data_IF_942472847033
#
_entry.id   IF_942472847033
#
_cell.length_a   1.000
_cell.length_b   1.000
_cell.length_c   1.000
_cell.angle_alpha   90.00
_cell.angle_beta   90.00
_cell.angle_gamma   90.00
#
_symmetry.space_group_name_H-M   'P 1'
#
loop_
_entity.id
_entity.type
_entity.pdbx_description
1 polymer ?
#
# COMPACT_ATOMS: atom_id res chain seq x y z
N UNK A 1 -8.83 7.30 -23.10
CA UNK A 1 -8.38 8.70 -22.46
C UNK A 1 -7.44 8.70 -21.55
N UNK A 2 -6.07 9.22 -21.36
CA UNK A 2 -5.95 9.41 -20.17
C UNK A 2 -5.93 10.42 -19.27
N UNK A 3 -5.80 9.74 -18.22
CA UNK A 3 -6.31 10.36 -17.01
C UNK A 3 -4.37 10.21 -16.28
N UNK A 4 -5.00 11.87 -15.60
CA UNK A 4 -3.33 12.47 -14.66
C UNK A 4 -3.78 12.54 -13.57
N UNK A 5 -3.08 12.36 -12.74
CA UNK A 5 -3.39 12.79 -10.71
C UNK A 5 -1.88 13.52 -10.59
N UNK A 6 -1.71 14.61 -10.15
CA UNK A 6 -0.72 14.79 -9.48
C UNK A 6 -0.16 13.50 -7.74
N UNK A 7 0.63 13.56 -7.83
CA UNK A 7 1.60 12.66 -6.54
C UNK A 7 0.84 13.03 -5.32
N UNK A 8 0.48 14.58 -5.36
CA UNK A 8 0.23 15.47 -3.75
C UNK A 8 -1.23 15.01 -3.47
N UNK A 9 -1.91 14.43 -4.98
CA UNK A 9 -3.17 14.02 -4.69
C UNK A 9 -3.35 13.04 -3.83
N UNK A 10 -2.71 11.94 -4.10
CA UNK A 10 -2.52 10.34 -3.87
C UNK A 10 -1.98 10.50 -2.15
N UNK A 11 -1.56 11.60 -1.67
CA UNK A 11 -1.15 11.49 -0.21
C UNK A 11 -2.49 11.35 0.73
N UNK A 12 -2.71 10.65 1.47
CA UNK A 12 -3.37 10.40 2.61
C UNK A 12 -4.88 9.55 2.02
N UNK A 13 -4.30 9.45 0.60
CA UNK A 13 -5.61 8.86 -0.26
C UNK A 13 -5.59 7.37 0.70
N UNK A 14 -7.30 6.87 0.85
CA UNK A 14 -7.26 5.82 1.47
C UNK A 14 -7.13 3.99 0.70
N UNK A 15 -6.43 3.40 0.91
CA UNK A 15 -5.99 2.03 0.26
C UNK A 15 -7.29 1.04 0.58
N UNK A 16 -7.44 0.32 -0.33
CA UNK A 16 -8.44 -0.75 -0.39
C UNK A 16 -7.72 -1.75 -1.19
N UNK A 17 -8.29 -2.95 -0.67
CA UNK A 17 -7.51 -4.60 -1.39
C UNK A 17 -8.56 -4.69 -1.68
N UNK A 18 -8.54 -5.29 -3.43
CA UNK A 18 -9.74 -5.27 -4.62
C UNK A 18 -10.32 -6.88 -3.89
N UNK A 19 -10.00 -6.94 -2.53
CA UNK A 19 -11.24 -7.94 -1.56
C UNK A 19 -12.06 -6.36 -0.93
N UNK A 20 -11.79 -5.56 -0.67
CA UNK A 20 -12.69 -4.62 -0.50
C UNK A 20 -12.38 -4.06 0.91
N UNK A 21 -11.04 -4.93 1.63
CA UNK A 21 -10.99 -4.15 3.21
C UNK A 21 -10.07 -2.61 3.06
N UNK A 22 -10.58 -2.18 3.76
CA UNK A 22 -9.54 -1.14 4.40
C UNK A 22 -8.09 -0.93 4.76
N UNK A 23 -7.30 -1.19 3.69
CA UNK A 23 -6.00 -1.28 4.02
C UNK A 23 -4.95 -0.33 4.84
N UNK A 24 -4.96 0.50 4.43
CA UNK A 24 -4.31 1.81 5.13
C UNK A 24 -4.55 2.93 4.06
N UNK A 25 -3.58 3.87 4.81
CA UNK A 25 -3.70 5.35 4.05
C UNK A 25 -2.20 5.73 3.50
N UNK A 26 -2.38 5.81 2.17
CA UNK A 26 -1.05 6.26 1.74
C UNK A 26 -0.07 7.45 2.05
N UNK A 27 1.25 7.42 2.51
CA UNK A 27 1.99 8.27 3.09
C UNK A 27 3.32 8.53 2.05
N UNK A 28 3.46 7.78 1.37
CA UNK A 28 4.44 8.63 0.62
C UNK A 28 4.98 7.78 -1.06
N UNK A 29 5.39 8.54 -2.12
CA UNK A 29 5.67 7.81 -2.87
C UNK A 29 7.39 7.56 -2.77
N UNK A 30 7.49 6.01 -3.66
CA UNK A 30 8.88 5.89 -3.33
C UNK A 30 9.20 5.47 -5.05
N UNK A 31 10.54 6.07 -4.86
CA UNK A 31 11.17 6.04 -6.34
C UNK A 31 12.28 5.40 -6.15
N UNK A 32 12.47 4.57 -7.29
CA UNK A 32 13.36 4.37 -7.29
C UNK A 32 13.80 4.40 -9.11
N UNK A 33 15.57 5.14 -9.08
CA UNK A 33 15.90 5.02 -10.69
C UNK A 33 15.07 6.63 -11.48
N UNK A 34 14.09 6.77 -12.29
CA UNK A 34 13.49 7.72 -12.21
C UNK A 34 12.19 7.63 -12.47
N UNK A 35 11.41 6.32 -11.64
CA UNK A 35 10.11 5.58 -11.63
C UNK A 35 9.63 5.95 -10.43
N UNK A 36 8.06 5.66 -10.43
CA UNK A 36 7.61 5.32 -9.03
C UNK A 36 7.78 4.00 -8.88
N UNK A 37 8.44 3.66 -7.53
CA UNK A 37 8.62 1.77 -7.53
C UNK A 37 7.27 1.52 -6.93
N UNK A 38 6.96 2.60 -5.94
CA UNK A 38 5.87 1.66 -5.00
C UNK A 38 5.38 2.78 -4.43
N UNK A 39 4.74 2.74 -2.96
CA UNK A 39 3.59 3.31 -2.53
C UNK A 39 3.63 3.27 -1.11
N UNK A 40 4.23 4.25 0.10
CA UNK A 40 4.56 3.78 1.49
C UNK A 40 3.31 3.90 2.01
N UNK A 41 2.42 2.59 2.35
CA UNK A 41 0.99 2.75 3.12
C UNK A 41 1.13 2.57 4.31
N UNK A 42 0.60 3.45 5.27
CA UNK A 42 1.10 3.25 6.33
C UNK A 42 -0.60 2.78 7.40
N UNK A 43 -0.44 1.89 8.55
CA UNK A 43 -1.20 1.33 9.11
C UNK A 43 -2.15 2.64 9.58
N UNK A 44 -3.44 2.63 10.18
CA UNK A 44 -4.29 3.66 10.71
C UNK A 44 -5.16 3.06 11.67
N UNK A 45 -5.86 3.56 12.58
CA UNK A 45 -6.46 2.61 13.84
C UNK A 45 -7.20 1.86 12.67
N UNK A 46 -7.96 1.91 12.19
CA UNK A 46 -9.32 1.04 11.98
C UNK A 46 -8.55 0.05 10.48
N UNK A 47 -7.48 0.72 10.02
CA UNK A 47 -6.59 -0.29 8.89
C UNK A 47 -6.62 -1.61 9.24
N UNK A 48 -6.90 -2.66 7.59
CA UNK A 48 -5.93 -4.15 8.15
C UNK A 48 -4.53 -4.06 8.28
N UNK A 49 -3.86 -3.30 7.72
CA UNK A 49 -2.38 -3.11 8.35
C UNK A 49 -2.04 -3.20 10.14
N UNK A 50 -3.02 -2.31 10.58
CA UNK A 50 -2.83 -2.33 11.69
C UNK A 50 -3.54 -3.61 12.09
N UNK A 51 -4.45 -4.04 11.95
CA UNK A 51 -4.85 -5.81 12.42
C UNK A 51 -3.76 -6.36 12.26
N UNK A 52 -3.16 -6.62 11.25
CA UNK A 52 -1.78 -7.72 11.17
C UNK A 52 -0.72 -7.14 11.41
N UNK A 53 -0.29 -6.00 11.63
CA UNK A 53 0.65 -5.73 11.94
C UNK A 53 1.51 -5.22 13.46
N UNK A 54 0.05 -5.08 14.20
CA UNK A 54 -0.26 -4.72 15.46
C UNK A 54 0.61 -3.13 15.77
N UNK A 55 -0.08 -2.74 15.36
CA UNK A 55 0.49 -1.06 15.67
C UNK A 55 1.91 -0.52 14.81
N UNK A 56 2.14 -1.26 13.91
CA UNK A 56 3.64 -0.94 12.94
C UNK A 56 2.77 0.12 12.23
N UNK A 57 4.43 0.46 11.29
CA UNK A 57 3.77 2.14 10.65
C UNK A 57 4.03 1.61 9.59
N UNK A 58 3.67 0.25 8.75
CA UNK A 58 2.85 0.49 7.46
C UNK A 58 4.10 -0.29 6.56
N UNK A 59 4.12 -0.90 5.30
CA UNK A 59 4.45 -1.46 4.01
C UNK A 59 4.44 -0.67 2.55
N UNK A 60 5.35 -1.04 2.15
CA UNK A 60 5.66 -0.42 0.40
C UNK A 60 4.75 -1.61 -0.08
N UNK A 61 3.76 -0.82 -1.15
CA UNK A 61 3.58 -1.58 -2.25
C UNK A 61 3.89 -1.35 -3.48
N UNK A 62 4.46 -2.16 -3.88
CA UNK A 62 4.85 -1.73 -5.39
C UNK A 62 3.81 -1.47 -6.63
N UNK A 63 4.43 -1.26 -7.61
CA UNK A 63 3.75 0.05 -8.31
C UNK A 63 2.65 -0.87 -9.16
N UNK A 64 3.63 -2.27 -9.34
CA UNK A 64 3.17 -3.19 -10.12
C UNK A 64 1.74 -3.70 -9.50
N UNK A 65 1.39 -3.79 -8.48
CA UNK A 65 0.52 -4.19 -7.53
C UNK A 65 -1.09 -3.32 -7.20
N UNK A 66 -0.90 -2.20 -7.62
CA UNK A 66 -1.76 -1.21 -8.12
C UNK A 66 -2.35 -1.20 -8.75
N UNK A 67 -3.77 -1.80 -8.91
CA UNK A 67 -4.71 -2.07 -9.86
C UNK A 67 -5.41 -0.96 -10.31
N UNK A 68 -5.74 0.33 -9.33
CA UNK A 68 -6.20 1.79 -9.88
C UNK A 68 -6.30 2.97 -8.83
N UNK A 69 -6.30 3.62 -9.14
CA UNK A 69 -6.37 4.71 -8.37
C UNK A 69 -7.46 5.80 -9.20
N UNK A 70 -8.32 5.98 -7.99
CA UNK A 70 -9.26 7.42 -8.19
C UNK A 70 -9.29 8.00 -7.46
N UNK A 71 -10.82 7.73 -6.73
CA UNK A 71 -10.72 8.35 -5.45
C UNK A 71 -9.91 7.93 -4.22
N UNK A 72 -9.86 6.36 -4.62
CA UNK A 72 -9.31 5.38 -3.47
C UNK A 72 -8.34 4.96 -4.18
N UNK A 73 -7.52 4.05 -3.95
CA UNK A 73 -6.30 3.28 -4.38
C UNK A 73 -6.58 1.92 -4.14
N UNK A 74 -6.66 1.31 -5.07
CA UNK A 74 -7.06 -0.44 -5.15
C UNK A 74 -5.78 -0.96 -5.59
N UNK A 75 -5.49 -2.38 -4.61
CA UNK A 75 -4.28 -2.91 -4.74
C UNK A 75 -4.56 -4.35 -4.78
N UNK A 76 -4.20 -5.28 -4.97
CA UNK A 76 -4.47 -6.33 -5.18
C UNK A 76 -3.77 -6.74 -3.79
N UNK A 77 -4.68 -7.96 -3.55
CA UNK A 77 -4.51 -8.52 -2.16
C UNK A 77 -3.16 -9.35 -1.58
N UNK A 78 -2.75 -9.60 -3.04
CA UNK A 78 -1.34 -9.92 -3.22
C UNK A 78 -0.37 -9.46 -2.47
N UNK A 79 -0.54 -7.78 -2.12
CA UNK A 79 -0.05 -7.09 -1.83
C UNK A 79 0.10 -7.29 -0.29
N UNK A 80 -0.65 -7.60 0.26
CA UNK A 80 -1.03 -7.72 1.67
C UNK A 80 0.09 -8.41 2.29
N UNK A 81 0.44 -8.22 3.44
CA UNK A 81 1.90 -9.13 4.25
C UNK A 81 0.89 -10.02 4.54
N UNK A 82 1.23 -11.19 4.28
CA UNK A 82 0.89 -12.77 5.22
C UNK A 82 1.67 -12.77 6.34
N UNK A 83 1.34 -12.53 7.48
CA UNK A 83 1.82 -12.95 8.31
C UNK A 83 1.78 -14.18 9.26
N UNK A 84 2.55 -14.98 9.35
CA UNK A 84 2.56 -16.14 10.41
C UNK A 84 4.02 -16.37 10.95
N UNK A 85 3.81 -16.72 12.16
CA UNK A 85 4.90 -16.98 12.36
C UNK A 85 6.17 -17.74 12.28
N UNK A 86 5.65 -18.93 11.91
CA UNK A 86 6.51 -19.60 10.50
C UNK A 86 7.31 -19.15 9.79
N UNK A 87 6.73 -17.93 9.23
CA UNK A 87 7.32 -17.41 7.91
C UNK A 87 7.82 -16.56 8.31
N UNK A 88 9.39 -16.26 8.31
CA UNK A 88 10.39 -15.00 8.68
C UNK A 88 10.15 -14.38 7.39
N UNK A 89 10.22 -13.04 7.77
CA UNK A 89 10.33 -12.07 6.82
C UNK A 89 11.42 -11.95 5.81
N UNK A 90 11.01 -12.39 4.88
CA UNK A 90 12.24 -12.16 3.86
C UNK A 90 13.35 -11.13 4.20
N UNK A 91 14.15 -11.04 4.44
CA UNK A 91 15.09 -10.31 4.55
C UNK A 91 15.87 -9.47 3.33
N UNK A 92 15.75 -9.33 3.26
CA UNK A 92 15.83 -8.90 2.50
C UNK A 92 16.70 -8.63 2.37
N UNK A 93 16.94 -8.77 1.79
CA UNK A 93 17.63 -8.68 1.57
C UNK A 93 18.11 -7.92 1.11
#
# INVERSE_FOLDING_TARGET
>A
MLKTKKISDIYSMEVYTDSGDYFGDVEESILASNKVFGWRVRATKRSYLNKILGGAKGVIVPQQLVKSIGDIMIISKAAVPTYNDESPMPEEE
#
